data_IF_298306624471
#
_entry.id   IF_298306624471
#
_cell.length_a   1.000
_cell.length_b   1.000
_cell.length_c   1.000
_cell.angle_alpha   90.00
_cell.angle_beta   90.00
_cell.angle_gamma   90.00
#
_symmetry.space_group_name_H-M   'P 1'
#
loop_
_entity.id
_entity.type
_entity.pdbx_description
1 polymer ?
#
# COMPACT_ATOMS: atom_id res chain seq x y z
N UNK A 1 12.40 19.99 17.97
CA UNK A 1 12.28 18.46 17.31
C UNK A 1 10.87 18.27 17.35
N UNK A 2 10.37 18.46 16.08
CA UNK A 2 8.85 18.28 15.90
C UNK A 2 8.19 17.19 15.84
N UNK A 3 7.28 17.21 16.86
CA UNK A 3 6.17 16.37 17.18
C UNK A 3 5.55 15.65 15.93
N UNK A 4 5.77 14.55 14.90
CA UNK A 4 4.74 14.31 14.28
C UNK A 4 3.36 13.48 14.68
N UNK A 5 2.58 14.54 15.07
CA UNK A 5 1.75 14.25 15.23
C UNK A 5 0.91 13.00 14.39
N UNK A 6 0.69 11.93 15.40
CA UNK A 6 0.08 10.98 14.12
C UNK A 6 -1.30 11.11 13.55
N UNK A 7 -0.77 11.14 11.99
CA UNK A 7 -2.30 11.50 11.06
C UNK A 7 -3.64 10.83 12.00
N UNK A 8 -4.76 10.98 11.41
CA UNK A 8 -6.19 10.11 12.28
C UNK A 8 -6.05 8.99 11.25
N UNK A 9 -6.52 7.91 11.79
CA UNK A 9 -6.47 6.71 11.32
C UNK A 9 -7.29 6.75 9.76
N UNK A 10 -8.26 7.20 9.54
CA UNK A 10 -9.89 7.44 8.81
C UNK A 10 -9.24 8.47 7.82
N UNK A 11 -7.91 8.40 7.72
CA UNK A 11 -7.33 9.30 6.22
C UNK A 11 -5.89 8.68 5.46
N UNK A 12 -5.76 7.78 6.43
CA UNK A 12 -5.00 6.93 5.42
C UNK A 12 -5.30 5.69 4.80
N UNK A 13 -4.65 5.48 3.37
CA UNK A 13 -4.63 4.42 2.76
C UNK A 13 -3.53 3.71 2.44
N UNK A 14 -3.20 2.16 3.27
CA UNK A 14 -2.21 1.29 3.18
C UNK A 14 -2.22 0.45 1.67
N UNK A 15 -1.42 0.82 0.61
CA UNK A 15 -1.39 -0.41 -0.59
C UNK A 15 -0.18 -1.06 -0.19
N UNK A 16 -0.41 -2.50 0.31
CA UNK A 16 0.00 -3.99 -0.19
C UNK A 16 0.68 -4.71 -1.37
N UNK A 17 1.55 -4.96 -1.42
CA UNK A 17 1.26 -6.07 -2.44
C UNK A 17 1.58 -7.17 -2.08
N UNK A 18 0.68 -8.06 -3.20
CA UNK A 18 0.23 -9.77 -2.44
C UNK A 18 1.67 -10.35 -2.41
N UNK A 19 2.51 -10.86 -1.63
CA UNK A 19 4.32 -11.22 -1.90
C UNK A 19 4.06 -12.79 -1.11
N UNK A 20 3.36 -13.76 -1.41
CA UNK A 20 3.04 -14.45 -0.85
C UNK A 20 2.19 -14.41 0.69
N UNK A 21 2.56 -14.81 1.42
CA UNK A 21 2.49 -14.69 2.81
C UNK A 21 1.83 -13.94 4.06
N UNK A 22 3.43 -13.11 3.35
CA UNK A 22 3.54 -11.74 4.17
C UNK A 22 2.57 -10.71 4.69
N UNK A 23 1.92 -10.47 3.36
CA UNK A 23 1.43 -9.36 3.32
C UNK A 23 -0.25 -9.41 4.75
N UNK A 24 -0.88 -10.58 4.94
CA UNK A 24 -1.25 -10.70 5.48
C UNK A 24 -1.46 -10.15 7.39
N UNK A 25 -0.73 -10.65 8.43
CA UNK A 25 -0.52 -10.14 9.49
C UNK A 25 -0.45 -8.32 8.80
N UNK A 26 0.18 -7.45 8.16
CA UNK A 26 0.21 -6.49 8.12
C UNK A 26 -1.04 -5.67 7.72
N UNK A 27 -1.85 -6.20 6.68
CA UNK A 27 -2.68 -6.24 6.34
C UNK A 27 -3.71 -5.90 7.30
N UNK A 28 -4.03 -7.16 8.36
CA UNK A 28 -4.79 -7.74 9.45
C UNK A 28 -5.01 -6.34 10.25
N UNK A 29 -3.73 -6.39 10.87
CA UNK A 29 -3.00 -5.59 11.99
C UNK A 29 -3.53 -4.09 11.40
N UNK A 30 -3.16 -3.24 9.91
CA UNK A 30 -3.88 -2.14 10.11
C UNK A 30 -5.19 -1.93 9.74
N UNK A 31 -6.13 -2.87 9.20
CA UNK A 31 -7.36 -3.15 8.85
C UNK A 31 -8.08 -2.98 10.52
N UNK A 32 -7.56 -3.35 11.62
CA UNK A 32 -7.91 -3.32 13.33
C UNK A 32 -7.61 -1.53 13.39
N UNK A 33 -6.74 -1.44 12.98
CA UNK A 33 -6.14 -0.10 13.55
C UNK A 33 -7.11 1.20 12.96
N UNK A 34 -8.49 0.59 12.15
CA UNK A 34 -8.96 1.11 11.30
C UNK A 34 -8.22 2.30 9.95
N UNK A 35 -7.29 1.51 9.50
CA UNK A 35 -6.82 2.46 8.19
C UNK A 35 -7.19 1.21 7.06
N UNK A 36 -7.49 2.06 6.23
CA UNK A 36 -8.13 1.53 4.89
C UNK A 36 -6.75 0.80 4.10
N UNK A 37 -6.71 -0.51 3.49
CA UNK A 37 -6.31 -1.30 3.32
C UNK A 37 -6.34 -1.52 1.89
N UNK A 38 -5.64 -1.98 1.07
CA UNK A 38 -5.86 -2.42 -0.30
C UNK A 38 -4.52 -3.15 -0.43
N UNK A 39 -4.70 -4.77 -0.86
CA UNK A 39 -3.73 -5.84 -1.28
C UNK A 39 -4.28 -5.62 -2.45
N UNK A 40 -2.67 -5.33 -3.36
CA UNK A 40 -2.66 -5.23 -4.55
C UNK A 40 -1.82 -6.55 -5.27
N UNK A 41 -1.99 -6.72 -6.47
CA UNK A 41 -1.18 -7.57 -7.59
C UNK A 41 0.04 -6.99 -7.72
N UNK A 42 1.54 -7.83 -7.34
CA UNK A 42 2.55 -7.36 -7.72
C UNK A 42 2.67 -6.78 -9.24
N UNK A 43 2.36 -7.53 -10.04
CA UNK A 43 2.45 -7.43 -11.49
C UNK A 43 1.90 -6.49 -11.92
N UNK A 44 0.61 -5.47 -11.18
CA UNK A 44 -0.37 -4.44 -11.87
C UNK A 44 0.46 -3.39 -11.19
N UNK A 45 1.68 -3.70 -10.30
CA UNK A 45 2.12 -2.46 -9.49
C UNK A 45 3.37 -2.06 -9.90
N UNK A 46 4.08 -3.49 -10.55
CA UNK A 46 5.01 -3.28 -11.45
C UNK A 46 5.02 -2.76 -13.13
N UNK A 47 3.49 -3.27 -13.72
CA UNK A 47 3.31 -2.86 -14.96
C UNK A 47 3.16 -0.88 -14.76
N UNK A 48 2.50 -0.59 -13.63
CA UNK A 48 1.91 0.72 -13.35
C UNK A 48 3.64 1.55 -13.14
N UNK A 49 4.91 1.03 -12.25
CA UNK A 49 6.08 1.04 -12.10
C UNK A 49 7.00 1.89 -13.21
N UNK A 50 6.65 0.48 -14.64
CA UNK A 50 7.33 0.63 -15.84
C UNK A 50 5.84 2.44 -16.44
N UNK A 51 4.82 2.38 -16.81
CA UNK A 51 4.75 3.64 -16.85
C UNK A 51 5.06 4.70 -16.49
N UNK A 52 5.65 4.58 -15.28
CA UNK A 52 5.93 5.99 -14.62
C UNK A 52 7.57 6.24 -14.96
N UNK A 53 8.10 5.01 -15.68
CA UNK A 53 9.99 5.25 -15.92
C UNK A 53 10.42 4.62 -15.21
N UNK A 54 10.05 3.81 -13.45
CA UNK A 54 10.82 3.82 -12.61
C UNK A 54 11.75 2.30 -12.84
N UNK A 55 13.00 2.56 -12.94
CA UNK A 55 13.91 1.16 -13.29
C UNK A 55 14.86 0.50 -12.44
N UNK A 56 15.00 1.26 -11.41
CA UNK A 56 15.67 1.01 -10.60
C UNK A 56 15.04 0.64 -8.98
N UNK A 57 14.84 -0.35 -8.47
CA UNK A 57 14.09 -1.65 -7.26
C UNK A 57 15.02 -1.03 -6.06
N UNK A 58 14.36 -0.44 -5.13
CA UNK A 58 14.85 -0.58 -3.98
C UNK A 58 13.77 -0.08 -3.10
N UNK A 59 13.59 0.05 -2.25
CA UNK A 59 12.68 -0.35 -0.78
C UNK A 59 11.48 1.20 -0.89
N UNK A 60 13.08 1.89 -0.72
CA UNK A 60 12.05 3.61 -1.55
C UNK A 60 11.32 3.76 -2.81
N UNK A 61 11.92 3.12 -3.29
CA UNK A 61 11.10 3.66 -4.66
C UNK A 61 9.79 2.95 -4.60
N UNK A 62 9.77 1.08 -4.42
CA UNK A 62 8.82 0.55 -4.51
C UNK A 62 7.73 1.02 -3.86
N UNK A 63 7.65 1.51 -2.29
CA UNK A 63 6.82 2.35 -1.58
C UNK A 63 6.34 3.44 -2.57
N UNK A 64 7.39 4.16 -2.86
CA UNK A 64 6.62 5.57 -3.37
C UNK A 64 5.75 5.14 -4.73
N UNK A 65 6.16 3.94 -5.37
CA UNK A 65 5.24 3.42 -6.45
C UNK A 65 3.62 2.96 -5.92
N UNK A 66 3.81 2.74 -4.74
CA UNK A 66 2.48 1.86 -3.98
C UNK A 66 2.23 2.64 -3.71
N UNK A 67 2.35 3.84 -3.40
CA UNK A 67 1.89 5.37 -2.75
C UNK A 67 0.70 6.05 -4.08
N UNK A 68 1.77 5.91 -4.83
CA UNK A 68 1.28 6.81 -6.33
C UNK A 68 -0.07 6.10 -6.64
N UNK A 69 0.44 4.68 -6.77
CA UNK A 69 -1.19 3.53 -7.46
C UNK A 69 -2.11 3.46 -6.45
N UNK A 70 -1.85 3.68 -5.18
CA UNK A 70 -3.37 3.74 -4.14
C UNK A 70 -4.05 5.33 -4.91
N UNK A 71 -3.17 6.47 -4.36
CA UNK A 71 -3.99 7.72 -4.92
C UNK A 71 -4.59 7.91 -6.40
N UNK A 72 -3.64 6.89 -7.41
CA UNK A 72 -4.46 7.43 -8.60
C UNK A 72 -5.32 6.32 -9.36
N UNK A 73 -5.06 5.09 -9.07
CA UNK A 73 -5.92 4.19 -9.37
C UNK A 73 -7.20 3.60 -8.54
N UNK A 74 -6.68 4.08 -7.27
CA UNK A 74 -7.95 3.75 -6.02
C UNK A 74 -8.06 2.30 -5.81
N UNK A 75 -7.44 1.33 -5.99
CA UNK A 75 -8.09 0.47 -5.72
C UNK A 75 -8.94 -0.70 -4.67
N UNK A 76 -9.71 -1.54 -4.82
CA UNK A 76 -10.96 -1.80 -4.02
C UNK A 76 -10.20 -2.14 -2.47
N UNK A 77 -10.86 -1.44 -1.36
CA UNK A 77 -10.73 -1.79 0.06
C UNK A 77 -10.69 -3.53 0.23
N UNK A 78 -9.32 -3.80 0.46
CA UNK A 78 -9.00 -5.29 1.06
C UNK A 78 -9.98 -5.59 2.64
N UNK A 79 -10.22 -6.89 2.46
CA UNK A 79 -11.76 -7.03 3.46
C UNK A 79 -10.83 -7.95 3.92
N UNK A 80 -11.00 -8.65 5.42
CA UNK A 80 -10.48 -9.64 5.91
C UNK A 80 -11.23 -11.19 5.51
N UNK A 81 -10.23 -12.10 5.24
CA UNK A 81 -11.22 -13.54 5.01
C UNK A 81 -11.84 -13.44 6.39
N UNK A 82 -13.32 -14.40 6.05
CA UNK A 82 -13.88 -14.92 7.29
C UNK A 82 -13.67 -16.00 8.29
#
# INVERSE_FOLDING_TARGET
>A
MASRKGAQAATWHAVLEATGVYHEAVALALHEAGVRVSVVNPAQVKDFARGLAVRTKNDARDSAVLARYGALVQPLAWQPPP
#
